data_IF_058119966114
#
_entry.id   IF_058119966114
#
_cell.length_a   1.000
_cell.length_b   1.000
_cell.length_c   1.000
_cell.angle_alpha   90.00
_cell.angle_beta   90.00
_cell.angle_gamma   90.00
#
_symmetry.space_group_name_H-M   'P 1'
#
loop_
_entity.id
_entity.type
_entity.pdbx_description
1 polymer ?
#
# COMPACT_ATOMS: atom_id res chain seq x y z
N UNK A 1 -14.69 -53.46 -47.03
CA UNK A 1 -13.23 -53.45 -46.90
C UNK A 1 -13.77 -51.96 -47.56
N UNK A 2 -12.87 -50.60 -47.50
CA UNK A 2 -12.84 -49.19 -47.31
C UNK A 2 -14.23 -48.51 -47.18
N UNK A 3 -13.30 -47.77 -46.12
CA UNK A 3 -13.39 -46.31 -45.56
C UNK A 3 -13.07 -45.20 -46.23
N UNK A 4 -13.88 -44.22 -45.79
CA UNK A 4 -13.66 -42.44 -46.15
C UNK A 4 -15.30 -41.64 -45.93
N UNK A 5 -15.28 -41.42 -44.95
CA UNK A 5 -14.52 -39.98 -44.80
C UNK A 5 -15.97 -38.83 -44.81
N UNK A 6 -16.22 -38.44 -43.72
CA UNK A 6 -16.60 -37.12 -43.90
C UNK A 6 -17.00 -36.36 -42.69
N UNK A 7 -16.11 -35.28 -41.90
CA UNK A 7 -15.97 -34.42 -40.98
C UNK A 7 -16.85 -33.61 -40.63
N UNK A 8 -17.90 -33.55 -39.31
CA UNK A 8 -17.19 -32.79 -38.14
C UNK A 8 -17.97 -31.40 -38.52
N UNK A 9 -18.59 -31.14 -37.85
CA UNK A 9 -19.13 -29.85 -37.24
C UNK A 9 -20.41 -30.00 -36.35
N UNK A 10 -19.88 -29.93 -34.63
CA UNK A 10 -20.34 -29.55 -33.94
C UNK A 10 -19.53 -28.15 -33.30
N UNK A 11 -20.18 -26.77 -33.16
CA UNK A 11 -19.90 -25.55 -32.97
C UNK A 11 -19.49 -26.10 -31.25
N UNK A 12 -18.00 -25.92 -30.25
CA UNK A 12 -17.75 -25.79 -29.28
C UNK A 12 -18.62 -24.51 -28.63
N UNK A 13 -19.69 -24.66 -27.99
CA UNK A 13 -20.12 -23.53 -27.29
C UNK A 13 -18.75 -23.45 -26.10
N UNK A 14 -17.89 -22.23 -26.31
CA UNK A 14 -17.24 -22.40 -25.29
C UNK A 14 -18.01 -21.33 -23.90
N UNK A 15 -18.19 -22.36 -22.96
CA UNK A 15 -18.89 -21.83 -21.62
C UNK A 15 -17.47 -21.07 -21.15
N UNK A 16 -17.09 -19.73 -21.26
CA UNK A 16 -16.11 -19.28 -20.29
C UNK A 16 -16.91 -18.90 -19.34
N UNK A 17 -16.72 -19.82 -18.25
CA UNK A 17 -16.88 -19.61 -16.86
C UNK A 17 -15.82 -18.50 -16.29
N UNK A 18 -16.40 -17.08 -16.56
CA UNK A 18 -16.05 -16.12 -15.78
C UNK A 18 -15.93 -16.46 -14.45
N UNK A 19 -14.91 -16.79 -13.82
CA UNK A 19 -14.38 -17.05 -12.39
C UNK A 19 -14.25 -15.94 -11.83
N UNK A 20 -15.14 -14.85 -11.57
CA UNK A 20 -15.11 -13.70 -11.40
C UNK A 20 -14.79 -14.45 -9.61
N UNK A 21 -13.04 -14.06 -9.58
CA UNK A 21 -12.49 -14.16 -8.25
C UNK A 21 -12.83 -12.50 -7.58
N UNK A 22 -14.32 -12.56 -6.95
CA UNK A 22 -14.54 -11.57 -5.93
C UNK A 22 -13.60 -11.76 -4.70
N UNK A 23 -12.32 -10.80 -4.50
CA UNK A 23 -11.87 -10.63 -3.83
C UNK A 23 -12.79 -9.87 -2.46
N UNK A 24 -12.90 -10.87 -2.21
CA UNK A 24 -13.30 -10.61 -0.56
C UNK A 24 -12.40 -9.81 0.47
N UNK A 25 -12.39 -8.34 0.19
CA UNK A 25 -11.41 -7.29 1.19
C UNK A 25 -12.18 -7.65 2.90
N UNK A 26 -11.22 -7.89 3.60
CA UNK A 26 -11.60 -8.18 5.21
C UNK A 26 -11.85 -6.66 5.86
N UNK A 27 -13.02 -6.65 6.60
CA UNK A 27 -13.08 -5.23 7.03
C UNK A 27 -11.59 -5.39 7.92
N UNK A 28 -10.79 -5.78 7.84
CA UNK A 28 -9.69 -5.72 8.77
C UNK A 28 -8.25 -4.83 8.01
N UNK A 29 -8.63 -4.59 6.52
CA UNK A 29 -8.02 -3.95 5.80
C UNK A 29 -8.10 -2.77 5.49
N UNK A 30 -9.23 -2.11 6.61
CA UNK A 30 -9.33 -0.53 6.62
C UNK A 30 -9.00 0.30 7.84
N UNK A 31 -8.03 0.98 8.09
CA UNK A 31 -7.93 1.99 9.35
C UNK A 31 -9.41 2.35 9.61
N UNK A 32 -9.38 2.33 11.28
CA UNK A 32 -10.30 2.49 11.55
C UNK A 32 -11.21 4.05 12.17
N UNK A 33 -12.59 4.15 11.78
CA UNK A 33 -12.96 5.44 11.63
C UNK A 33 -12.55 6.79 12.73
N UNK A 34 -11.89 5.60 13.79
CA UNK A 34 -11.52 6.50 15.20
C UNK A 34 -10.18 6.55 15.50
N UNK A 35 -9.06 5.80 14.45
CA UNK A 35 -8.06 5.90 14.56
C UNK A 35 -7.31 7.60 14.58
N UNK A 36 -5.97 7.40 15.12
CA UNK A 36 -5.07 8.94 14.48
C UNK A 36 -4.79 8.74 13.15
N UNK A 37 -4.63 10.00 12.59
CA UNK A 37 -4.79 9.84 11.28
C UNK A 37 -2.90 9.50 10.92
N UNK A 38 -2.95 8.92 10.14
CA UNK A 38 -1.89 7.86 9.28
C UNK A 38 -0.46 9.49 9.44
N UNK A 39 -0.66 10.32 9.26
CA UNK A 39 -0.04 11.68 9.32
C UNK A 39 0.66 11.50 10.35
N UNK A 40 -0.29 11.39 11.83
CA UNK A 40 0.43 11.56 13.02
C UNK A 40 1.63 10.67 13.81
N UNK A 41 0.74 9.27 12.85
CA UNK A 41 1.71 8.06 13.43
C UNK A 41 2.75 8.30 13.00
N UNK A 42 2.81 8.05 11.46
CA UNK A 42 3.82 8.50 10.42
C UNK A 42 5.16 9.73 11.44
N UNK A 43 4.50 10.88 11.70
CA UNK A 43 5.77 12.01 12.22
C UNK A 43 6.37 11.24 13.76
N UNK A 44 5.00 10.53 14.47
CA UNK A 44 5.87 9.73 15.63
C UNK A 44 7.43 8.94 15.39
N UNK A 45 7.00 8.23 14.41
CA UNK A 45 8.35 6.70 13.82
C UNK A 45 9.26 7.77 13.76
N UNK A 46 8.95 8.72 12.53
CA UNK A 46 10.11 9.45 12.14
C UNK A 46 10.76 10.01 13.33
N UNK A 47 10.18 10.62 14.10
CA UNK A 47 10.88 11.37 15.41
C UNK A 47 11.54 10.06 16.23
N UNK A 48 11.37 8.98 15.60
CA UNK A 48 12.66 7.93 16.26
C UNK A 48 13.60 8.12 15.99
N UNK A 49 14.23 8.42 14.76
CA UNK A 49 15.33 8.80 13.82
C UNK A 49 15.83 7.61 13.32
N UNK A 50 14.88 6.30 13.08
CA UNK A 50 15.28 5.05 13.02
C UNK A 50 15.85 4.77 11.36
N UNK A 51 15.64 6.05 10.54
CA UNK A 51 16.22 5.70 9.42
C UNK A 51 14.45 6.59 8.19
N UNK A 52 14.73 6.28 6.91
CA UNK A 52 13.92 6.78 6.08
C UNK A 52 12.51 6.12 6.12
N UNK A 53 11.27 6.04 6.40
CA UNK A 53 9.85 5.39 6.04
C UNK A 53 10.18 5.42 4.74
N UNK A 54 9.84 3.95 4.47
CA UNK A 54 9.69 3.71 2.67
C UNK A 54 8.35 3.04 2.75
N UNK A 55 7.62 2.39 3.86
CA UNK A 55 5.89 1.97 3.65
C UNK A 55 5.55 2.81 4.76
N UNK A 56 4.23 1.92 4.47
CA UNK A 56 2.89 2.42 5.35
C UNK A 56 2.10 1.49 5.43
N UNK A 57 1.60 0.75 5.46
CA UNK A 57 0.14 -0.50 4.86
C UNK A 57 -0.42 -0.65 5.78
N UNK A 58 -1.49 -0.74 6.05
CA UNK A 58 -2.71 -1.40 7.03
C UNK A 58 -3.35 -2.57 6.62
N UNK A 59 -2.96 -3.91 7.48
CA UNK A 59 -3.02 -5.15 7.49
C UNK A 59 -3.59 -5.46 9.15
N UNK A 60 -4.22 -6.58 8.79
CA UNK A 60 -4.20 -7.47 9.91
C UNK A 60 -4.90 -6.39 11.04
N UNK A 61 -4.93 -5.53 10.86
CA UNK A 61 -5.65 -4.30 12.31
C UNK A 61 -4.55 -3.04 12.91
N UNK A 62 -3.19 -3.42 12.27
CA UNK A 62 -2.27 -3.00 12.38
C UNK A 62 -1.77 -2.13 11.50
N UNK A 63 -0.80 -1.02 11.81
CA UNK A 63 -0.13 -0.21 10.56
C UNK A 63 1.24 -0.55 10.88
N UNK A 64 1.77 -1.50 9.90
CA UNK A 64 3.21 -2.21 9.63
C UNK A 64 4.05 -0.84 8.49
N UNK A 65 5.10 -0.46 9.13
CA UNK A 65 5.87 0.89 8.76
C UNK A 65 7.21 0.38 8.46
N UNK A 66 7.50 0.54 7.66
CA UNK A 66 9.11 0.24 7.51
C UNK A 66 9.55 1.78 7.42
N UNK A 67 11.30 1.08 7.96
CA UNK A 67 12.31 2.60 8.16
C UNK A 67 13.15 2.20 7.30
N UNK A 68 14.01 2.47 6.45
CA UNK A 68 15.37 1.81 6.16
C UNK A 68 16.19 2.42 5.87
N UNK A 69 17.47 2.27 6.06
CA UNK A 69 18.43 2.86 6.29
C UNK A 69 19.45 2.48 5.18
N UNK A 70 19.22 2.68 3.76
CA UNK A 70 20.04 2.27 2.24
C UNK A 70 20.21 0.85 2.81
N UNK A 71 21.59 0.72 2.68
CA UNK A 71 22.34 -0.66 2.70
C UNK A 71 22.44 -1.55 3.94
N UNK A 72 21.95 -0.72 5.08
CA UNK A 72 21.99 -1.18 6.06
C UNK A 72 20.65 -1.95 6.74
N UNK A 73 20.11 -2.35 5.82
CA UNK A 73 18.34 -2.82 5.67
C UNK A 73 17.63 -2.07 6.11
N UNK A 74 16.79 -2.63 6.98
CA UNK A 74 15.11 -2.11 7.10
C UNK A 74 14.92 -2.89 8.52
N UNK A 75 14.12 -1.99 9.10
CA UNK A 75 13.26 -2.21 10.58
C UNK A 75 11.71 -2.28 9.99
N UNK A 76 10.76 -3.13 10.39
CA UNK A 76 9.02 -2.76 9.83
C UNK A 76 8.96 -2.71 11.47
N UNK A 77 8.27 -1.95 11.59
CA UNK A 77 6.96 -1.27 13.08
C UNK A 77 6.20 -1.84 12.78
N UNK A 78 5.41 -2.54 13.63
CA UNK A 78 3.63 -2.53 14.32
C UNK A 78 2.97 -1.93 14.85
N UNK A 79 1.96 -1.04 14.10
CA UNK A 79 1.84 0.09 15.52
C UNK A 79 -0.40 0.20 15.32
N UNK A 80 0.02 0.33 16.93
CA UNK A 80 -1.44 0.42 17.00
C UNK A 80 -2.68 1.50 16.14
N UNK A 81 -3.24 1.52 15.51
CA UNK A 81 -3.40 2.70 14.67
C UNK A 81 -4.80 3.40 15.65
N UNK A 82 -4.84 2.98 16.83
CA UNK A 82 -5.78 4.21 17.55
C UNK A 82 -5.35 4.80 19.18
N UNK A 83 -4.07 3.67 19.64
CA UNK A 83 -2.93 4.67 20.55
C UNK A 83 -1.73 4.62 19.72
N UNK A 84 -1.77 4.94 18.66
CA UNK A 84 -0.37 4.94 18.10
C UNK A 84 0.95 4.50 18.84
N UNK A 85 0.80 3.41 20.17
CA UNK A 85 2.08 2.65 20.00
C UNK A 85 2.53 1.39 19.23
N UNK A 86 3.89 1.01 19.19
CA UNK A 86 4.41 -0.04 18.94
C UNK A 86 3.76 -1.10 19.63
N UNK A 87 3.38 -2.38 18.94
CA UNK A 87 3.04 -3.67 19.51
C UNK A 87 3.99 -4.61 19.16
N UNK A 88 4.64 -4.74 18.25
CA UNK A 88 6.32 -5.54 17.55
C UNK A 88 7.01 -4.74 16.61
N UNK A 89 8.41 -5.73 16.94
CA UNK A 89 9.19 -4.58 15.53
C UNK A 89 9.65 -5.90 14.97
N UNK A 90 10.01 -6.21 13.70
CA UNK A 90 11.08 -6.69 13.07
C UNK A 90 11.99 -6.38 12.14
N UNK A 91 13.14 -6.94 11.92
CA UNK A 91 14.20 -6.45 11.25
C UNK A 91 14.30 -7.42 9.78
N UNK A 92 14.58 -7.00 8.89
CA UNK A 92 14.80 -7.06 7.58
C UNK A 92 15.55 -6.73 6.63
N UNK A 93 16.44 -7.85 6.13
CA UNK A 93 17.92 -7.51 5.66
C UNK A 93 17.81 -7.29 4.46
N UNK A 94 16.47 -6.94 4.03
CA UNK A 94 16.08 -6.99 2.33
C UNK A 94 16.35 -5.45 2.02
N UNK A 95 17.37 -5.02 0.94
CA UNK A 95 17.35 -3.72 0.14
C UNK A 95 16.41 -3.38 -0.27
N UNK A 96 16.05 -2.26 -0.13
CA UNK A 96 14.61 -1.79 -0.42
C UNK A 96 15.13 -0.37 -0.79
N UNK A 97 14.11 0.29 -2.13
CA UNK A 97 14.49 2.00 -2.97
C UNK A 97 14.07 2.64 -1.81
N UNK A 98 14.75 3.71 -1.34
CA UNK A 98 14.35 4.72 -0.64
C UNK A 98 14.41 6.25 -0.99
N UNK A 99 13.27 6.77 -0.69
CA UNK A 99 13.32 8.57 -1.24
C UNK A 99 14.62 9.28 -1.63
N UNK A 100 14.50 10.09 -1.96
CA UNK A 100 16.07 10.26 -2.09
C UNK A 100 15.93 11.80 -1.27
N UNK A 101 17.31 12.11 -0.96
CA UNK A 101 17.43 12.89 0.49
C UNK A 101 16.81 14.15 0.79
N UNK A 102 16.78 14.68 -0.60
CA UNK A 102 15.71 15.85 -0.45
C UNK A 102 14.06 15.89 -0.63
N UNK A 103 13.58 14.35 -0.41
CA UNK A 103 12.59 14.10 -0.07
C UNK A 103 11.53 14.94 1.12
N UNK A 104 10.72 15.68 0.75
CA UNK A 104 9.75 15.54 1.98
C UNK A 104 9.38 14.60 3.38
N UNK A 105 9.73 14.69 4.48
CA UNK A 105 9.01 13.59 5.28
C UNK A 105 7.52 12.90 4.44
N UNK A 106 7.69 11.87 5.18
CA UNK A 106 6.47 11.35 4.44
C UNK A 106 5.25 11.57 5.40
N UNK A 107 5.42 11.65 6.73
CA UNK A 107 4.16 12.40 7.47
C UNK A 107 3.75 13.52 6.95
N UNK A 108 4.49 14.46 6.07
CA UNK A 108 4.06 15.50 5.57
C UNK A 108 3.16 15.50 3.96
N UNK A 109 3.92 15.03 3.72
CA UNK A 109 3.14 14.60 2.40
C UNK A 109 1.69 14.22 2.29
N UNK A 110 1.78 12.84 3.78
CA UNK A 110 0.37 12.32 3.73
C UNK A 110 -0.43 13.07 4.67
N UNK A 111 -0.13 14.19 5.42
CA UNK A 111 -0.99 15.06 5.99
C UNK A 111 -1.48 16.00 5.16
N UNK A 112 -0.76 16.36 3.89
CA UNK A 112 -1.38 17.14 2.72
C UNK A 112 -2.70 16.97 2.15
N UNK A 113 -2.09 15.38 1.91
CA UNK A 113 -3.53 14.01 1.29
C UNK A 113 -4.52 14.40 2.26
N UNK A 114 -4.41 13.78 3.29
CA UNK A 114 -5.44 13.72 4.71
C UNK A 114 -6.41 15.03 4.51
N UNK A 115 -5.86 16.15 4.65
CA UNK A 115 -6.30 17.78 4.22
C UNK A 115 -7.15 17.88 3.52
N UNK A 116 -7.55 17.45 2.13
CA UNK A 116 -7.88 17.10 1.23
C UNK A 116 -9.21 16.36 1.49
N UNK A 117 -9.00 15.68 2.46
CA UNK A 117 -10.70 14.82 3.18
C UNK A 117 -10.92 13.83 2.01
N UNK A 118 -10.49 13.38 1.05
CA UNK A 118 -10.77 12.87 -0.20
C UNK A 118 -11.19 11.33 0.00
N UNK A 119 -10.77 11.06 0.75
CA UNK A 119 -10.43 8.86 0.86
C UNK A 119 -9.53 8.68 2.07
N UNK A 120 -9.71 7.45 2.00
CA UNK A 120 -9.30 6.50 3.67
C UNK A 120 -7.90 6.14 3.18
N UNK A 121 -6.80 6.64 3.49
CA UNK A 121 -5.48 6.21 3.17
C UNK A 121 -5.36 4.62 3.66
N UNK A 122 -4.86 3.75 2.88
CA UNK A 122 -4.97 2.30 3.06
C UNK A 122 -3.67 1.51 3.17
N UNK A 123 -2.45 2.08 1.98
CA UNK A 123 -1.08 2.19 2.05
C UNK A 123 -0.34 2.85 1.48
N UNK A 124 1.06 3.41 1.69
CA UNK A 124 2.04 4.21 1.27
C UNK A 124 3.42 3.19 0.97
N UNK A 125 3.48 3.56 -0.15
CA UNK A 125 5.28 2.78 -0.52
C UNK A 125 5.69 3.76 -1.38
N UNK A 126 7.29 3.75 -1.13
CA UNK A 126 8.32 4.33 -2.43
C UNK A 126 8.54 3.41 -3.31
N UNK A 127 7.69 3.47 -4.53
CA UNK A 127 8.57 2.66 -5.67
C UNK A 127 8.42 3.70 -6.83
N UNK A 128 9.40 3.06 -7.70
CA UNK A 128 9.60 3.93 -9.25
C UNK A 128 10.08 5.29 -9.16
N UNK A 129 10.64 5.68 -8.05
CA UNK A 129 11.07 7.14 -7.40
C UNK A 129 9.77 7.98 -7.19
N UNK A 130 8.44 7.33 -6.85
CA UNK A 130 7.52 8.09 -6.31
C UNK A 130 6.83 7.63 -5.42
N UNK A 131 6.06 7.99 -4.35
CA UNK A 131 5.00 7.77 -3.53
C UNK A 131 3.65 7.05 -3.99
N UNK A 132 3.44 5.66 -4.20
CA UNK A 132 2.35 5.39 -4.10
C UNK A 132 1.18 5.02 -3.02
N UNK A 133 0.22 5.77 -3.21
CA UNK A 133 -0.64 5.85 -2.54
C UNK A 133 -1.72 5.19 -2.72
N UNK A 134 -2.20 4.10 -2.08
CA UNK A 134 -3.62 3.42 -2.21
C UNK A 134 -4.35 4.12 -1.14
N UNK A 135 -5.68 4.52 -1.72
CA UNK A 135 -6.97 5.02 -1.12
C UNK A 135 -7.96 4.32 -1.50
N UNK A 136 -8.89 3.96 -0.40
CA UNK A 136 -10.30 3.04 -0.66
C UNK A 136 -11.54 4.73 -0.87
N UNK A 137 -12.38 4.11 -1.71
CA UNK A 137 -13.72 5.29 -1.84
C UNK A 137 -15.20 3.85 -2.03
N UNK A 138 -15.34 3.50 -0.76
CA UNK A 138 -16.01 2.70 -0.72
C UNK A 138 -15.71 1.79 -0.92
N UNK A 139 -15.70 0.45 -2.13
CA UNK A 139 -15.72 -0.29 -2.66
C UNK A 139 -14.44 -0.62 -3.34
N UNK A 140 -13.58 0.93 -3.90
CA UNK A 140 -13.12 1.18 -4.77
C UNK A 140 -11.65 1.26 -4.38
N UNK A 141 -10.41 1.02 -4.50
CA UNK A 141 -9.38 1.37 -4.35
C UNK A 141 -8.72 2.10 -5.40
N UNK A 142 -8.11 2.91 -5.12
CA UNK A 142 -7.36 4.05 -6.26
C UNK A 142 -6.11 4.41 -6.00
N UNK A 143 -4.95 4.22 -6.74
CA UNK A 143 -3.62 4.58 -6.62
C UNK A 143 -3.88 5.67 -6.94
N UNK A 144 -3.09 6.72 -5.99
CA UNK A 144 -2.01 8.02 -6.56
C UNK A 144 -0.61 7.96 -6.41
N UNK A 145 0.29 8.78 -7.57
CA UNK A 145 1.15 8.86 -7.91
C UNK A 145 1.72 10.05 -7.10
N UNK A 146 2.41 9.92 -6.03
CA UNK A 146 2.98 11.84 -5.28
C UNK A 146 4.45 11.84 -5.65
N UNK A 147 5.08 13.15 -6.13
CA UNK A 147 6.33 13.00 -6.23
C UNK A 147 7.14 13.54 -4.70
N UNK A 148 8.10 12.88 -4.59
CA UNK A 148 8.75 12.95 -3.30
C UNK A 148 8.74 13.71 -2.59
N UNK A 149 9.55 15.10 -3.43
CA UNK A 149 10.00 16.18 -3.20
C UNK A 149 9.60 17.39 -3.12
N UNK A 150 7.93 17.29 -3.92
CA UNK A 150 7.32 18.27 -4.13
C UNK A 150 5.89 18.28 -3.11
N UNK A 151 5.56 16.75 -3.13
CA UNK A 151 4.33 16.42 -2.25
C UNK A 151 3.52 16.41 -3.58
N UNK A 152 3.19 16.56 -4.53
CA UNK A 152 2.66 17.00 -5.32
C UNK A 152 1.77 15.62 -6.20
N UNK A 153 0.57 15.60 -6.83
CA UNK A 153 -0.03 14.55 -7.67
C UNK A 153 0.90 14.26 -9.25
N UNK A 154 1.70 13.18 -9.45
CA UNK A 154 1.81 13.25 -10.64
C UNK A 154 0.86 12.24 -11.59
N UNK A 155 0.26 13.52 -12.84
CA UNK A 155 -0.92 13.43 -13.71
C UNK A 155 -0.50 12.32 -14.81
#
# INVERSE_FOLDING_TARGET
>A
MKNKCMTAGFSLSAIFMLLVMITLVRADDVPPQGGKPLSAILKSVEALQLGTVTTAEFDDGVWEIKVCKGKEGCVELYIDPVSGEEKRRKTDDLEEEVPPANARPLSSVIQSLEKRGLRVITEVEFDDNVWEVKVREGRRQVKLYIDPVTGEEKR
#
